data_IF_500799468137
#
_entry.id   IF_500799468137
#
_cell.length_a   1.000
_cell.length_b   1.000
_cell.length_c   1.000
_cell.angle_alpha   90.00
_cell.angle_beta   90.00
_cell.angle_gamma   90.00
#
_symmetry.space_group_name_H-M   'P 1'
#
loop_
_entity.id
_entity.type
_entity.pdbx_description
1 polymer ?
#
# COMPACT_ATOMS: atom_id res chain seq x y z
N UNK A 1 -21.54 -2.88 -13.49
CA UNK A 1 -20.35 -3.23 -12.21
C UNK A 1 -20.08 -1.94 -11.33
N UNK A 2 -19.71 -2.87 -9.86
CA UNK A 2 -19.67 -2.71 -8.60
C UNK A 2 -18.22 -2.97 -8.39
N UNK A 3 -17.40 -1.72 -8.12
CA UNK A 3 -15.97 -2.00 -7.45
C UNK A 3 -15.75 -1.10 -6.56
N UNK A 4 -15.09 -2.03 -5.95
CA UNK A 4 -14.06 -1.34 -4.69
C UNK A 4 -12.63 -1.47 -4.92
N UNK A 5 -11.82 -0.53 -4.45
CA UNK A 5 -10.36 -0.26 -4.33
C UNK A 5 -10.17 -1.03 -3.39
N UNK A 6 -8.84 -1.79 -3.62
CA UNK A 6 -8.47 -2.44 -2.18
C UNK A 6 -6.79 -2.61 -2.18
N UNK A 7 -6.35 -1.91 -0.74
CA UNK A 7 -4.92 -1.83 -0.99
C UNK A 7 -4.42 -2.98 -0.08
N UNK A 8 -3.62 -3.76 -0.68
CA UNK A 8 -3.04 -4.82 -0.45
C UNK A 8 -1.37 -4.61 -0.34
N UNK A 9 -0.71 -5.72 1.11
CA UNK A 9 0.71 -5.90 1.17
C UNK A 9 0.61 -7.23 0.63
N UNK A 10 1.37 -7.59 0.05
CA UNK A 10 1.67 -8.68 -0.57
C UNK A 10 2.57 -9.65 0.35
N UNK A 11 3.26 -10.54 0.68
CA UNK A 11 4.29 -11.18 1.19
C UNK A 11 4.29 -12.75 1.06
N UNK A 12 5.56 -13.50 0.73
CA UNK A 12 6.41 -14.39 0.63
C UNK A 12 6.00 -15.27 2.22
N UNK A 13 5.41 -16.32 2.11
CA UNK A 13 6.09 -17.24 3.36
C UNK A 13 6.93 -18.29 3.36
N UNK A 14 7.73 -18.55 2.06
CA UNK A 14 8.48 -19.50 1.80
C UNK A 14 9.98 -19.16 2.80
N UNK A 15 10.30 -19.95 3.16
CA UNK A 15 11.02 -20.84 4.05
C UNK A 15 12.24 -20.87 4.11
N UNK A 16 12.50 -20.88 3.18
CA UNK A 16 13.82 -21.83 2.16
C UNK A 16 13.53 -21.37 0.42
N UNK A 17 14.81 -21.27 -0.07
CA UNK A 17 14.65 -20.26 -1.67
C UNK A 17 14.69 -21.98 -2.05
N UNK A 18 15.41 -23.14 -1.66
CA UNK A 18 15.32 -24.13 -2.24
C UNK A 18 14.15 -25.22 -3.67
N UNK A 19 12.68 -24.56 -2.49
CA UNK A 19 11.51 -24.92 -2.77
C UNK A 19 11.11 -23.65 -3.50
N UNK A 20 11.73 -22.79 -4.06
CA UNK A 20 10.99 -21.76 -4.67
C UNK A 20 10.64 -21.65 -6.14
N UNK A 21 9.18 -21.66 -5.96
CA UNK A 21 8.81 -21.70 -7.94
C UNK A 21 9.50 -21.41 -8.93
N UNK A 22 10.14 -21.89 -10.22
CA UNK A 22 10.62 -21.54 -11.01
C UNK A 22 10.34 -20.06 -11.84
N UNK A 23 9.20 -19.40 -11.55
CA UNK A 23 8.91 -18.42 -12.39
C UNK A 23 8.65 -17.11 -11.49
N UNK A 24 8.81 -17.38 -9.82
CA UNK A 24 9.19 -16.32 -9.30
C UNK A 24 10.40 -15.88 -8.86
N UNK A 25 10.36 -14.48 -9.14
CA UNK A 25 11.42 -13.38 -9.25
C UNK A 25 11.32 -12.67 -8.19
N UNK A 26 10.19 -12.53 -7.49
CA UNK A 26 9.94 -11.38 -6.12
C UNK A 26 8.34 -11.68 -6.01
N UNK A 27 8.16 -11.22 -4.26
CA UNK A 27 6.62 -11.45 -4.47
C UNK A 27 5.75 -10.07 -5.27
N UNK A 28 5.19 -10.65 -6.19
CA UNK A 28 4.37 -9.59 -7.27
C UNK A 28 3.57 -10.58 -7.75
N UNK A 29 2.72 -9.65 -9.03
CA UNK A 29 1.55 -10.00 -10.05
C UNK A 29 2.20 -11.40 -10.27
N UNK A 30 3.36 -12.03 -10.78
CA UNK A 30 3.87 -13.10 -10.96
C UNK A 30 2.97 -14.52 -10.15
N UNK A 31 3.00 -13.90 -8.97
CA UNK A 31 2.71 -14.74 -7.86
C UNK A 31 1.16 -15.00 -7.62
N UNK A 32 0.18 -13.72 -8.12
CA UNK A 32 -0.85 -13.63 -8.26
C UNK A 32 -1.43 -14.54 -9.53
N UNK A 33 -0.80 -14.38 -10.92
CA UNK A 33 -1.10 -15.38 -11.97
C UNK A 33 -1.28 -16.58 -11.69
N UNK A 34 0.17 -17.17 -11.35
CA UNK A 34 0.45 -18.45 -11.09
C UNK A 34 -0.33 -18.95 -9.34
N UNK A 35 -1.12 -18.16 -8.67
CA UNK A 35 -1.67 -18.80 -7.72
C UNK A 35 -0.48 -19.15 -6.61
N UNK A 36 0.48 -18.59 -6.63
CA UNK A 36 1.76 -19.25 -5.97
C UNK A 36 1.01 -19.38 -4.29
N UNK A 37 1.05 -20.92 -3.66
CA UNK A 37 0.94 -21.52 -2.38
C UNK A 37 1.57 -20.72 -1.26
N UNK A 38 3.26 -20.34 -1.62
CA UNK A 38 3.47 -18.98 -1.21
C UNK A 38 3.51 -17.91 -0.78
N UNK A 39 2.43 -17.37 -1.43
CA UNK A 39 1.72 -16.17 -1.63
C UNK A 39 0.47 -16.12 -0.48
N UNK A 40 1.18 -14.81 0.46
CA UNK A 40 -0.18 -14.11 1.14
C UNK A 40 -0.16 -12.60 1.25
N UNK A 41 -1.20 -12.25 1.49
CA UNK A 41 -1.59 -10.48 1.39
C UNK A 41 -2.44 -10.39 2.86
N UNK A 42 -1.99 -9.20 3.52
CA UNK A 42 -2.87 -8.82 4.17
C UNK A 42 -3.23 -7.19 3.74
N UNK A 43 -4.23 -6.14 4.48
CA UNK A 43 -4.98 -5.15 4.32
C UNK A 43 -3.66 -4.19 4.98
N UNK A 44 -3.47 -3.18 4.03
CA UNK A 44 -2.67 -1.57 4.44
C UNK A 44 -4.09 -0.98 4.82
N UNK A 45 -4.09 -0.77 6.02
CA UNK A 45 -5.59 0.00 6.50
C UNK A 45 -4.54 1.51 6.54
N UNK A 46 -5.54 2.56 6.69
CA UNK A 46 -4.72 4.31 6.58
C UNK A 46 -3.38 4.21 5.94
N UNK A 47 -2.97 4.32 4.68
CA UNK A 47 -1.72 4.13 4.25
C UNK A 47 -2.29 5.17 2.95
N UNK A 48 -1.02 5.86 2.26
CA UNK A 48 -1.23 6.46 0.81
C UNK A 48 0.58 5.93 0.30
N UNK A 49 -0.35 5.33 -0.89
CA UNK A 49 1.20 5.07 -1.53
C UNK A 49 1.17 5.87 -3.01
N UNK A 50 2.61 5.83 -3.42
CA UNK A 50 2.68 5.89 -5.15
C UNK A 50 3.06 4.59 -5.68
N UNK A 51 2.01 4.21 -6.67
CA UNK A 51 1.87 2.74 -7.34
C UNK A 51 2.71 3.29 -8.56
N UNK A 52 3.53 2.69 -9.15
CA UNK A 52 3.59 2.50 -10.83
C UNK A 52 2.77 2.20 -11.76
N UNK A 53 2.83 2.08 -13.13
CA UNK A 53 1.82 1.69 -14.20
C UNK A 53 1.36 0.51 -13.92
N UNK A 54 2.26 -0.65 -13.09
CA UNK A 54 1.67 -2.02 -12.91
C UNK A 54 0.72 -2.51 -11.69
N UNK A 55 0.76 -0.85 -10.97
CA UNK A 55 0.39 -0.73 -9.36
C UNK A 55 1.11 -1.35 -8.55
N UNK A 56 2.27 -1.36 -8.49
CA UNK A 56 3.29 -2.18 -7.44
C UNK A 56 3.70 -0.63 -6.83
N UNK A 57 4.41 -0.20 -5.31
CA UNK A 57 4.88 0.08 -4.63
C UNK A 57 6.38 -0.45 -4.81
N UNK A 58 7.40 0.33 -5.63
CA UNK A 58 8.74 -0.28 -5.66
C UNK A 58 9.86 -0.13 -4.13
N UNK A 59 9.71 1.11 -3.70
CA UNK A 59 10.75 1.38 -2.26
C UNK A 59 9.26 2.01 -1.19
N UNK A 60 10.26 1.98 -0.03
CA UNK A 60 10.08 1.98 1.18
C UNK A 60 9.30 3.35 1.48
N UNK A 61 10.25 4.27 0.39
CA UNK A 61 9.93 5.35 0.56
C UNK A 61 8.55 6.35 -0.17
N UNK A 62 8.03 5.04 -0.86
CA UNK A 62 6.83 5.53 -2.02
C UNK A 62 5.45 5.42 -1.18
N UNK A 63 5.55 4.75 0.10
CA UNK A 63 4.45 4.56 0.44
C UNK A 63 4.54 5.56 2.17
N UNK A 64 3.47 5.50 2.85
CA UNK A 64 3.42 6.24 4.20
C UNK A 64 2.12 5.52 4.97
N UNK A 65 2.10 4.48 5.79
CA UNK A 65 1.22 4.06 6.76
C UNK A 65 1.38 4.28 7.90
N UNK A 66 0.07 4.44 8.54
CA UNK A 66 -0.37 4.42 10.27
C UNK A 66 -0.19 3.52 10.73
N UNK A 67 0.73 3.63 11.88
CA UNK A 67 1.61 2.35 12.79
C UNK A 67 2.98 2.89 13.67
N UNK A 68 3.17 2.33 14.06
CA UNK A 68 4.88 2.43 14.77
C UNK A 68 5.07 3.50 15.63
N UNK A 69 5.81 4.66 15.34
CA UNK A 69 5.84 5.80 16.21
C UNK A 69 4.94 6.66 16.00
N UNK A 70 3.77 6.12 15.30
CA UNK A 70 2.46 7.23 14.88
C UNK A 70 1.02 6.72 16.05
N UNK A 71 1.45 5.47 16.75
CA UNK A 71 0.69 4.83 17.37
C UNK A 71 0.45 5.91 18.82
N UNK A 72 -1.19 5.89 19.15
CA UNK A 72 -1.27 6.51 20.42
C UNK A 72 -0.68 5.71 21.73
N UNK A 73 -0.69 6.53 22.80
CA UNK A 73 -0.18 5.49 23.76
C UNK A 73 -1.60 4.85 24.58
N UNK A 74 -2.97 4.82 23.93
CA UNK A 74 -4.20 3.92 23.90
C UNK A 74 -4.87 4.06 23.06
N UNK A 75 -5.93 3.33 23.13
CA UNK A 75 -6.69 3.23 22.20
C UNK A 75 -8.28 4.49 21.47
N UNK A 76 -8.18 4.96 22.42
CA UNK A 76 -8.78 6.81 22.34
C UNK A 76 -8.36 7.65 21.86
N UNK A 77 -6.81 7.90 21.98
CA UNK A 77 -5.39 8.75 21.40
C UNK A 77 -5.42 7.52 20.07
N UNK A 78 -5.04 6.89 20.13
CA UNK A 78 -4.65 5.91 18.61
C UNK A 78 -5.96 6.22 17.62
N UNK A 79 -7.82 6.58 17.73
CA UNK A 79 -8.40 6.93 17.11
C UNK A 79 -8.32 8.30 16.79
N UNK A 80 -8.39 8.80 17.80
CA UNK A 80 -8.24 10.23 17.46
C UNK A 80 -6.99 10.83 16.72
N UNK A 81 -5.72 9.64 16.42
CA UNK A 81 -4.66 10.18 15.83
C UNK A 81 -5.04 9.68 14.07
N UNK A 82 -5.51 8.37 14.29
CA UNK A 82 -5.94 8.21 12.91
C UNK A 82 -7.03 9.04 12.17
N UNK A 83 -7.97 9.36 12.91
CA UNK A 83 -8.93 10.76 12.33
C UNK A 83 -8.25 12.15 11.61
N UNK A 84 -7.04 12.12 12.45
CA UNK A 84 -6.53 13.60 12.23
C UNK A 84 -5.60 12.88 10.92
N UNK A 85 -4.99 11.50 11.18
CA UNK A 85 -4.14 11.01 9.51
C UNK A 85 -5.28 10.90 8.18
N UNK A 86 -6.07 10.57 8.48
CA UNK A 86 -7.48 10.41 7.22
C UNK A 86 -7.68 12.10 7.10
N UNK A 87 -7.97 12.98 7.62
CA UNK A 87 -7.68 14.40 7.15
C UNK A 87 -6.76 14.77 6.37
N UNK A 88 -5.24 14.50 6.66
CA UNK A 88 -4.12 14.73 6.15
C UNK A 88 -3.82 14.10 4.73
N UNK A 89 -4.56 12.66 4.72
CA UNK A 89 -3.90 11.99 3.65
C UNK A 89 -5.29 12.83 2.34
N UNK A 90 -6.55 12.70 2.64
CA UNK A 90 -7.83 12.90 1.81
C UNK A 90 -6.87 14.55 1.79
N UNK A 91 -6.81 15.59 2.27
CA UNK A 91 -5.97 16.63 1.54
C UNK A 91 -4.82 16.67 1.10
N UNK A 92 -3.90 15.65 0.97
CA UNK A 92 -2.74 15.56 0.04
C UNK A 92 -2.81 15.40 -1.52
N UNK A 93 -4.04 14.12 -1.27
CA UNK A 93 -4.41 13.24 -2.41
C UNK A 93 -5.26 15.11 -3.23
N UNK A 94 -5.76 15.85 -2.65
CA UNK A 94 -6.72 16.88 -3.32
C UNK A 94 -5.31 17.81 -3.80
N UNK A 95 -4.18 18.26 -2.92
CA UNK A 95 -3.16 18.91 -2.93
C UNK A 95 -2.63 18.17 -4.36
N UNK A 96 -2.59 17.36 -4.70
CA UNK A 96 -1.81 16.39 -5.53
C UNK A 96 -2.68 16.95 -7.19
N UNK A 97 -3.82 16.40 -6.81
CA UNK A 97 -4.61 16.91 -8.07
C UNK A 97 -4.51 18.06 -8.48
N UNK A 98 -5.04 19.13 -7.31
CA UNK A 98 -4.65 20.44 -7.90
C UNK A 98 -3.57 21.13 -8.70
N UNK A 99 -2.08 20.65 -8.44
CA UNK A 99 -1.52 20.66 -8.31
C UNK A 99 -0.71 20.44 -9.74
N UNK A 100 -1.00 19.17 -10.17
CA UNK A 100 -1.18 18.91 -11.61
C UNK A 100 -2.23 18.78 -12.87
N UNK A 101 -3.24 19.97 -12.02
CA UNK A 101 -3.90 20.28 -13.10
C UNK A 101 -3.51 21.94 -13.73
N UNK A 102 -3.12 22.57 -12.58
CA UNK A 102 -2.37 23.74 -12.89
C UNK A 102 -0.96 23.34 -13.86
N UNK A 103 -0.13 22.61 -13.34
CA UNK A 103 0.85 22.40 -14.14
C UNK A 103 0.40 21.84 -15.93
N UNK A 104 -1.00 21.40 -15.71
CA UNK A 104 -1.97 20.81 -17.22
C UNK A 104 -2.26 21.59 -17.75
N UNK A 105 -2.37 23.19 -16.96
CA UNK A 105 -3.19 24.36 -17.73
C UNK A 105 -2.55 25.41 -18.17
N UNK A 106 -0.71 25.44 -18.15
CA UNK A 106 0.20 26.61 -18.14
C UNK A 106 0.69 26.40 -19.73
#
# INVERSE_FOLDING_TARGET
MKMKHVLLEMYCSLKSDNEKPTYCEGVGHICIHNKCEYMGCTYCPNEIAYANEHGVVEDELDFVGFGGDMNGNDDNKTKELIEKWNKICRKKIDEAYEEYMDYRNS
#
